data_IF_958369927421
#
_entry.id   IF_958369927421
#
_cell.length_a   1.000
_cell.length_b   1.000
_cell.length_c   1.000
_cell.angle_alpha   90.00
_cell.angle_beta   90.00
_cell.angle_gamma   90.00
#
_symmetry.space_group_name_H-M   'P 1'
#
loop_
_entity.id
_entity.type
_entity.pdbx_description
1 polymer ?
#
# COMPACT_ATOMS: atom_id res chain seq x y z
N UNK A 1 20.64 9.41 13.38
CA UNK A 1 20.42 8.42 13.19
C UNK A 1 18.64 8.01 12.79
N UNK A 2 18.10 7.75 11.72
CA UNK A 2 17.36 7.77 11.49
C UNK A 2 16.31 6.37 12.07
N UNK A 3 14.99 6.82 12.70
CA UNK A 3 14.01 5.79 13.46
C UNK A 3 12.79 5.83 12.88
N UNK A 4 12.25 4.29 12.31
CA UNK A 4 10.71 4.21 11.74
C UNK A 4 10.07 3.34 12.50
N UNK A 5 8.89 3.19 12.12
CA UNK A 5 8.12 2.00 13.31
C UNK A 5 7.41 1.36 11.87
N UNK A 6 7.30 -0.01 12.21
CA UNK A 6 6.50 -0.73 11.30
C UNK A 6 5.56 -1.90 12.29
N UNK A 7 4.88 -1.61 12.23
CA UNK A 7 3.00 -2.18 12.33
C UNK A 7 2.18 -3.14 12.03
N UNK A 8 2.16 -4.06 12.52
CA UNK A 8 0.95 -4.95 11.71
C UNK A 8 -0.55 -4.62 12.13
N UNK A 9 -0.61 -3.31 12.95
CA UNK A 9 -2.18 -2.85 13.59
C UNK A 9 -2.62 -4.27 13.97
N UNK A 10 -2.51 -5.26 15.09
CA UNK A 10 -2.53 -6.31 15.37
C UNK A 10 -3.84 -6.20 16.64
N UNK A 11 -5.12 -6.67 16.45
CA UNK A 11 -5.73 -6.53 17.58
C UNK A 11 -5.39 -6.48 19.28
N UNK A 12 -5.91 -5.58 20.12
CA UNK A 12 -5.82 -5.06 21.60
C UNK A 12 -6.53 -5.78 22.15
N UNK A 13 -8.09 -6.25 21.59
CA UNK A 13 -9.14 -6.57 22.46
C UNK A 13 -10.10 -5.15 22.32
N UNK A 14 -9.40 -4.04 21.92
CA UNK A 14 -10.31 -2.54 22.14
C UNK A 14 -11.73 -2.74 21.17
N UNK A 15 -12.70 -1.94 21.25
CA UNK A 15 -13.68 -2.06 20.24
C UNK A 15 -13.12 -1.23 18.90
N UNK A 16 -12.71 -1.61 17.66
CA UNK A 16 -11.86 -1.38 16.60
C UNK A 16 -12.19 0.01 16.00
N UNK A 17 -13.04 0.77 16.57
CA UNK A 17 -13.04 2.12 16.01
C UNK A 17 -12.42 2.74 17.66
N UNK A 18 -12.07 2.65 18.50
CA UNK A 18 -11.80 3.00 19.66
C UNK A 18 -9.91 2.51 19.35
N UNK A 19 -9.68 1.32 19.25
CA UNK A 19 -8.26 0.86 18.30
C UNK A 19 -7.71 1.75 17.74
N UNK A 20 -8.40 2.46 16.62
CA UNK A 20 -8.04 2.91 15.48
C UNK A 20 -7.87 4.45 15.89
N UNK A 21 -8.86 5.44 16.46
CA UNK A 21 -8.55 6.70 17.37
C UNK A 21 -7.37 6.44 18.24
N UNK A 22 -6.58 5.33 19.09
CA UNK A 22 -5.23 5.07 19.64
C UNK A 22 -4.21 5.03 18.49
N UNK A 23 -4.91 4.21 17.79
CA UNK A 23 -3.19 4.38 16.95
C UNK A 23 -2.92 5.65 15.90
N UNK A 24 -4.28 6.44 15.82
CA UNK A 24 -4.13 7.72 14.90
C UNK A 24 -2.93 8.76 16.08
N UNK A 25 -3.77 8.54 16.95
CA UNK A 25 -2.84 9.08 18.31
C UNK A 25 -1.50 8.72 18.04
N UNK A 26 -1.12 7.73 18.29
CA UNK A 26 0.34 7.06 18.27
C UNK A 26 1.07 7.48 16.94
N UNK A 27 0.24 7.69 15.97
CA UNK A 27 1.26 8.22 14.50
C UNK A 27 1.57 9.54 14.60
N UNK A 28 0.48 10.03 15.35
CA UNK A 28 0.77 11.36 15.62
C UNK A 28 1.78 12.01 16.47
N UNK A 29 1.76 10.98 17.66
CA UNK A 29 3.04 11.16 18.38
C UNK A 29 4.56 11.05 17.35
N UNK A 30 4.67 10.28 16.79
CA UNK A 30 5.76 9.87 15.97
C UNK A 30 5.88 10.80 15.16
N UNK A 31 4.90 11.58 14.57
CA UNK A 31 5.24 12.73 13.23
C UNK A 31 5.93 13.67 14.39
N UNK A 32 5.34 13.90 15.86
CA UNK A 32 6.06 15.59 16.73
C UNK A 32 7.35 14.95 17.29
N UNK A 33 7.47 13.77 17.43
CA UNK A 33 8.75 13.44 18.22
C UNK A 33 9.71 13.48 16.80
N UNK A 34 9.49 13.18 15.61
CA UNK A 34 10.42 13.30 14.64
C UNK A 34 10.84 12.59 14.09
N UNK A 35 10.34 10.97 14.25
CA UNK A 35 10.04 9.75 13.61
C UNK A 35 10.41 9.67 12.08
N UNK A 36 11.47 9.52 11.20
CA UNK A 36 11.28 9.40 9.95
C UNK A 36 10.39 8.58 9.22
N UNK A 37 9.57 6.92 9.49
CA UNK A 37 8.59 6.84 9.38
C UNK A 37 7.40 5.99 9.66
N UNK A 38 6.42 5.66 9.43
CA UNK A 38 5.38 4.63 10.01
C UNK A 38 5.18 3.73 8.62
N UNK A 39 5.40 2.40 8.53
CA UNK A 39 4.51 1.35 7.78
C UNK A 39 4.16 0.62 8.37
N UNK A 40 2.76 0.01 7.60
CA UNK A 40 2.42 -0.84 8.04
C UNK A 40 1.98 -2.14 7.00
N UNK A 41 1.95 -3.55 7.93
CA UNK A 41 1.38 -4.61 7.45
C UNK A 41 0.52 -4.47 6.33
N UNK A 42 0.17 -5.80 5.45
CA UNK A 42 -1.14 -6.10 4.74
C UNK A 42 -1.20 -7.34 5.05
N UNK A 43 -2.41 -7.99 5.98
CA UNK A 43 -2.75 -9.19 6.40
C UNK A 43 -4.59 -8.72 6.34
N UNK A 44 -5.16 -10.27 5.94
CA UNK A 44 -6.69 -10.72 5.69
C UNK A 44 -7.17 -11.45 6.82
N UNK A 45 -8.13 -11.72 6.87
CA UNK A 45 -9.29 -12.42 7.93
C UNK A 45 -7.98 -13.12 9.25
N UNK A 46 -7.30 -12.15 9.60
CA UNK A 46 -6.61 -12.51 10.42
C UNK A 46 -6.54 -11.66 11.76
N UNK A 47 -5.98 -11.68 13.35
CA UNK A 47 -5.94 -10.84 14.20
C UNK A 47 -4.49 -10.22 14.13
N UNK A 48 -4.05 -10.59 13.39
CA UNK A 48 -2.66 -9.70 13.02
C UNK A 48 -2.58 -8.67 12.22
N UNK A 49 -4.01 -8.43 11.24
CA UNK A 49 -4.18 -7.02 10.42
C UNK A 49 -5.83 -6.56 10.56
N UNK A 50 -5.59 -5.90 11.40
CA UNK A 50 -6.75 -5.18 11.45
C UNK A 50 -6.73 -3.44 10.77
N UNK A 51 -5.92 -3.56 9.69
CA UNK A 51 -5.59 -2.50 8.45
C UNK A 51 -5.76 -3.43 7.10
N UNK A 52 -6.57 -4.42 7.01
CA UNK A 52 -6.36 -5.07 5.76
C UNK A 52 -6.79 -4.23 4.30
N UNK A 53 -6.99 -2.91 4.34
CA UNK A 53 -6.99 -2.14 3.37
C UNK A 53 -6.11 -1.15 4.20
N UNK A 54 -4.23 -1.28 3.33
CA UNK A 54 -3.79 -0.18 3.64
C UNK A 54 -3.82 1.36 3.30
N UNK A 55 -4.09 1.37 1.96
CA UNK A 55 -5.22 2.32 1.68
C UNK A 55 -5.83 3.20 1.77
N UNK A 56 -6.77 2.42 2.78
CA UNK A 56 -7.69 3.04 3.73
C UNK A 56 -7.67 3.75 5.02
N UNK A 57 -6.55 2.79 5.61
CA UNK A 57 -5.91 3.47 6.80
C UNK A 57 -4.89 4.47 6.67
N UNK A 58 -4.24 4.08 5.95
CA UNK A 58 -2.98 5.39 5.58
C UNK A 58 -3.36 7.06 4.68
N UNK A 59 -4.82 6.87 4.38
CA UNK A 59 -5.43 7.99 4.31
C UNK A 59 -5.30 8.88 5.42
N UNK A 60 -6.10 8.06 6.19
CA UNK A 60 -5.88 8.62 7.73
C UNK A 60 -4.86 9.06 8.19
N UNK A 61 -4.14 8.09 8.36
CA UNK A 61 -2.34 8.94 8.68
C UNK A 61 -2.17 9.95 8.02
N UNK A 62 -2.20 9.75 6.70
CA UNK A 62 -1.84 10.85 5.54
C UNK A 62 -2.51 12.35 6.32
N UNK A 63 -3.46 12.39 6.87
CA UNK A 63 -4.74 13.74 7.14
C UNK A 63 -3.83 13.94 9.01
N UNK A 64 -3.73 12.21 9.78
CA UNK A 64 -3.33 13.13 10.77
C UNK A 64 -1.67 13.46 11.47
N UNK A 65 -1.23 13.45 9.85
CA UNK A 65 0.34 14.11 10.41
C UNK A 65 0.47 14.82 8.89
N UNK A 66 2.19 15.34 9.51
CA UNK A 66 2.57 16.71 8.79
C UNK A 66 4.28 16.06 8.07
N UNK A 67 4.97 15.49 8.61
CA UNK A 67 6.23 15.56 8.27
C UNK A 67 6.27 14.10 8.11
N UNK A 68 6.15 13.47 9.15
CA UNK A 68 6.43 11.43 8.57
C UNK A 68 5.83 10.64 7.74
N UNK A 69 7.02 10.38 7.08
CA UNK A 69 6.86 9.73 5.74
C UNK A 69 6.18 8.07 6.03
N UNK A 70 5.25 7.92 5.53
CA UNK A 70 3.79 6.73 5.89
C UNK A 70 4.30 5.53 4.53
N UNK A 71 3.74 4.36 4.45
CA UNK A 71 3.61 3.17 3.42
C UNK A 71 2.84 1.87 4.18
N UNK A 72 2.75 1.37 2.85
CA UNK A 72 2.26 -0.41 2.89
C UNK A 72 4.18 -0.68 3.24
N UNK A 73 3.96 -2.33 3.71
CA UNK A 73 5.80 -2.69 3.87
C UNK A 73 4.90 -4.45 3.95
N UNK A 74 3.83 -4.46 3.10
CA UNK A 74 3.87 -4.33 1.94
C UNK A 74 2.42 -4.57 0.90
N UNK A 75 2.27 -3.80 0.10
CA UNK A 75 1.30 -3.98 -1.17
C UNK A 75 1.48 -5.74 -1.27
N UNK A 76 0.40 -6.31 -1.26
CA UNK A 76 0.55 -7.55 -1.52
C UNK A 76 -0.20 -7.85 -3.19
N UNK A 77 1.17 -7.69 -3.72
CA UNK A 77 0.29 -7.47 -5.31
C UNK A 77 -0.79 -8.51 -6.27
N UNK A 78 -0.74 -9.66 -6.00
CA UNK A 78 -1.38 -10.43 -6.31
C UNK A 78 -2.35 -10.20 -5.99
N UNK A 79 -2.83 -9.82 -4.62
CA UNK A 79 -4.35 -9.44 -3.65
C UNK A 79 -4.61 -8.12 -4.86
N UNK A 80 -4.31 -7.69 -5.90
CA UNK A 80 -4.52 -6.16 -6.43
C UNK A 80 -4.83 -6.61 -7.72
N UNK A 81 -5.79 -5.72 -8.15
CA UNK A 81 -5.82 -5.22 -9.64
C UNK A 81 -5.12 -3.78 -9.91
N UNK A 82 -4.59 -4.09 -11.03
CA UNK A 82 -3.19 -2.78 -11.08
C UNK A 82 -3.98 -1.71 -11.45
N UNK A 83 -4.96 -1.47 -11.98
CA UNK A 83 -5.38 -0.20 -12.67
C UNK A 83 -6.05 0.56 -10.77
N UNK A 84 -6.74 -0.58 -10.04
CA UNK A 84 -7.28 0.28 -8.86
C UNK A 84 -5.99 0.62 -7.81
N UNK A 85 -5.38 -0.47 -7.72
CA UNK A 85 -4.01 -0.02 -6.23
C UNK A 85 -3.08 1.37 -6.95
N UNK A 86 -2.75 1.34 -8.58
CA UNK A 86 -2.09 2.68 -8.75
C UNK A 86 -3.17 4.04 -8.83
N UNK A 87 -4.05 3.74 -9.05
CA UNK A 87 -4.86 5.53 -8.72
C UNK A 87 -5.06 5.20 -7.21
N UNK A 88 -5.04 4.34 -6.24
CA UNK A 88 -5.14 4.48 -4.83
C UNK A 88 -3.97 5.18 -4.03
N UNK A 89 -2.47 4.50 -4.97
CA UNK A 89 -1.10 5.29 -4.94
C UNK A 89 -0.94 6.75 -5.28
N UNK A 90 -1.50 6.94 -6.07
CA UNK A 90 -1.37 8.75 -6.68
C UNK A 90 -2.55 9.04 -5.38
N UNK A 91 -3.53 8.57 -5.27
CA UNK A 91 -4.50 9.39 -4.24
C UNK A 91 -3.76 9.45 -2.47
N UNK A 92 -3.39 8.27 -2.49
CA UNK A 92 -2.00 8.61 -1.07
C UNK A 92 -1.09 9.43 -0.96
N UNK A 93 -0.27 9.72 -2.32
CA UNK A 93 0.36 10.66 -2.60
C UNK A 93 0.20 11.90 -2.41
N UNK A 94 -0.93 12.28 -3.42
CA UNK A 94 -1.55 13.55 -3.28
C UNK A 94 -2.15 14.07 -1.77
N UNK A 95 -2.66 13.27 -1.14
CA UNK A 95 -3.35 13.38 0.16
C UNK A 95 -2.09 13.49 1.14
N UNK A 96 -1.09 13.35 1.08
CA UNK A 96 0.01 13.19 1.80
C UNK A 96 1.29 14.36 1.61
N UNK A 97 1.08 15.07 0.13
CA UNK A 97 2.04 16.01 -0.23
C UNK A 97 3.07 15.33 -0.16
N UNK A 98 3.38 14.37 -0.85
CA UNK A 98 4.79 13.84 -1.18
C UNK A 98 5.20 13.02 0.12
N UNK A 99 4.82 12.34 1.25
CA UNK A 99 5.01 11.74 2.06
C UNK A 99 5.16 10.18 1.78
N UNK A 100 4.62 9.94 1.08
CA UNK A 100 4.04 8.27 0.38
C UNK A 100 5.54 7.56 0.31
N UNK A 101 5.81 6.51 1.13
CA UNK A 101 6.87 5.48 0.34
C UNK A 101 5.72 4.44 0.19
N UNK A 102 6.27 3.60 -1.24
CA UNK A 102 5.53 2.19 -1.49
C UNK A 102 6.09 0.70 -1.37
N UNK A 103 5.68 0.24 -0.61
CA UNK A 103 6.50 -1.41 -0.40
C UNK A 103 5.32 -2.39 -1.50
N UNK A 104 6.52 -2.88 -2.17
CA UNK A 104 5.73 -4.12 -3.18
C UNK A 104 5.86 -5.34 -2.30
N UNK A 105 4.90 -6.47 -2.60
CA UNK A 105 5.63 -7.97 -1.92
C UNK A 105 4.59 -9.06 -3.00
N UNK A 106 5.11 -10.15 -2.39
CA UNK A 106 4.52 -11.17 -3.37
C UNK A 106 3.10 -11.68 -2.58
N UNK A 107 3.48 -11.15 -1.26
CA UNK A 107 2.58 -11.97 0.30
C UNK A 107 2.95 -13.07 0.02
N UNK A 108 3.00 -13.69 1.26
CA UNK A 108 3.48 -14.97 1.95
C UNK A 108 2.67 -15.79 2.33
N UNK A 109 1.00 -15.87 2.66
CA UNK A 109 0.10 -16.04 2.50
C UNK A 109 -0.35 -17.12 1.40
N UNK A 110 -0.44 -18.62 1.67
CA UNK A 110 -1.55 -19.48 0.70
C UNK A 110 -2.29 -19.23 0.58
N UNK A 111 -3.32 -19.00 2.40
CA UNK A 111 -4.71 -18.59 2.75
C UNK A 111 -5.02 -18.01 2.08
N UNK A 112 -4.79 -16.31 2.34
CA UNK A 112 -4.76 -15.43 1.98
C UNK A 112 -4.63 -15.05 0.59
N UNK A 113 -3.92 -15.44 -0.06
CA UNK A 113 -3.92 -15.68 -1.94
C UNK A 113 -5.58 -16.32 -2.08
N UNK A 114 -5.64 -17.68 -1.28
CA UNK A 114 -7.07 -18.28 -1.51
C UNK A 114 -7.95 -17.63 -0.99
N UNK A 115 -8.34 -16.27 -0.58
CA UNK A 115 -9.80 -15.70 -0.14
C UNK A 115 -9.63 -15.01 -1.28
N UNK A 116 -8.83 -14.69 -2.02
CA UNK A 116 -8.65 -13.40 -3.22
C UNK A 116 -8.85 -14.60 -4.53
N UNK A 117 -8.82 -15.82 -4.84
CA UNK A 117 -9.56 -16.70 -5.46
C UNK A 117 -8.31 -16.78 -6.59
N UNK A 118 -7.15 -16.28 -5.74
CA UNK A 118 -5.72 -16.77 -6.79
C UNK A 118 -5.18 -17.78 -6.17
N UNK A 119 -4.30 -19.38 -6.73
CA UNK A 119 -3.22 -20.03 -6.48
C UNK A 119 -1.95 -19.33 -6.17
N UNK A 120 -1.66 -19.54 -4.80
CA UNK A 120 -0.20 -19.31 -4.33
C UNK A 120 1.02 -19.66 -5.27
N UNK A 121 0.74 -20.86 -6.36
CA UNK A 121 1.90 -21.12 -6.72
C UNK A 121 1.94 -20.31 -8.07
N UNK A 122 1.06 -19.09 -8.20
CA UNK A 122 0.58 -18.49 -9.21
C UNK A 122 1.51 -16.83 -9.14
N UNK A 123 1.64 -16.45 -7.26
CA UNK A 123 1.62 -15.68 -6.59
C UNK A 123 2.96 -14.78 -7.51
N UNK A 124 4.29 -15.40 -7.66
CA UNK A 124 5.46 -15.14 -8.43
C UNK A 124 5.06 -14.61 -9.56
N UNK A 125 4.14 -14.93 -10.24
CA UNK A 125 4.21 -14.11 -11.55
C UNK A 125 3.07 -13.45 -11.91
N UNK A 126 2.21 -13.03 -11.03
CA UNK A 126 1.00 -12.48 -11.09
C UNK A 126 1.92 -11.16 -10.41
N UNK A 127 2.55 -11.22 -8.91
CA UNK A 127 3.43 -10.40 -8.69
C UNK A 127 4.58 -9.32 -9.64
N UNK A 128 4.57 -9.98 -10.50
CA UNK A 128 5.51 -9.37 -11.23
C UNK A 128 4.82 -8.69 -12.74
N UNK A 129 4.06 -9.45 -12.81
CA UNK A 129 2.94 -8.71 -14.00
C UNK A 129 2.65 -7.79 -13.50
N UNK A 130 1.80 -7.59 -12.74
CA UNK A 130 1.20 -6.54 -11.62
C UNK A 130 2.50 -4.82 -11.60
N UNK A 131 3.63 -5.80 -10.48
CA UNK A 131 4.51 -4.64 -10.29
C UNK A 131 5.04 -4.18 -12.03
N UNK A 132 5.40 -4.90 -13.19
CA UNK A 132 5.42 -4.35 -14.33
C UNK A 132 4.60 -2.89 -14.63
N UNK A 133 3.02 -3.47 -14.74
CA UNK A 133 2.25 -2.58 -15.11
C UNK A 133 1.78 -1.26 -14.17
N UNK A 134 2.35 -1.24 -12.65
CA UNK A 134 1.75 -0.23 -11.91
C UNK A 134 3.23 0.56 -12.19
N UNK A 135 4.44 -0.39 -12.49
CA UNK A 135 5.55 0.97 -12.66
C UNK A 135 5.34 1.92 -13.98
N UNK A 136 5.09 0.78 -14.86
CA UNK A 136 5.04 1.20 -16.55
C UNK A 136 3.53 2.44 -16.47
N UNK A 137 2.68 2.39 -15.47
CA UNK A 137 1.56 3.19 -15.23
C UNK A 137 1.92 4.59 -14.80
N UNK A 138 2.96 4.28 -13.84
CA UNK A 138 3.36 5.56 -12.65
C UNK A 138 4.80 6.94 -13.66
N UNK A 139 5.04 5.37 -14.39
CA UNK A 139 6.22 6.70 -15.64
C UNK A 139 5.46 6.50 -16.51
N UNK A 140 4.37 6.32 -17.35
CA UNK A 140 4.08 6.76 -18.70
C UNK A 140 2.47 7.65 -18.50
N UNK A 141 1.87 7.98 -17.07
CA UNK A 141 0.60 8.11 -16.44
C UNK A 141 -0.48 7.48 -17.53
N UNK A 142 -0.12 6.82 -18.23
CA UNK A 142 -0.90 5.32 -18.75
C UNK A 142 -0.95 4.33 -18.21
N UNK A 143 -2.33 3.58 -18.03
CA UNK A 143 -2.30 2.23 -18.02
C UNK A 143 -2.61 0.95 -19.08
N UNK A 144 -2.12 0.44 -19.38
CA UNK A 144 -1.93 -0.76 -20.19
C UNK A 144 -2.84 -1.52 -20.08
N UNK A 145 -3.99 -2.11 -20.73
CA UNK A 145 -5.26 -2.67 -20.94
C UNK A 145 -5.31 -3.61 -21.43
N UNK A 146 -4.29 -4.47 -22.19
CA UNK A 146 -3.89 -5.36 -23.05
C UNK A 146 -4.70 -6.70 -23.13
N UNK A 147 -4.61 -7.55 -21.48
CA UNK A 147 -4.84 -8.20 -20.87
C UNK A 147 -6.22 -8.18 -20.67
N UNK A 148 -6.62 -7.35 -20.23
CA UNK A 148 -8.28 -7.19 -19.52
C UNK A 148 -9.72 -6.64 -20.75
N UNK A 149 -9.08 -5.97 -21.44
CA UNK A 149 -10.16 -5.28 -22.27
C UNK A 149 -9.23 -5.11 -24.08
N UNK A 150 -8.77 -5.94 -24.70
CA UNK A 150 -8.27 -5.96 -26.09
C UNK A 150 -8.89 -5.20 -26.96
N UNK A 151 -9.66 -4.53 -26.56
CA UNK A 151 -10.70 -3.38 -27.51
C UNK A 151 -10.59 -2.22 -27.21
N UNK A 152 -10.05 -1.99 -25.44
CA UNK A 152 -10.14 -0.44 -25.36
C UNK A 152 -8.42 0.37 -25.14
N UNK A 153 -7.70 -0.18 -25.45
CA UNK A 153 -6.59 0.87 -25.71
C UNK A 153 -5.71 1.21 -24.75
N UNK A 154 -5.04 2.14 -24.52
CA UNK A 154 -4.50 2.85 -23.44
C UNK A 154 -5.50 3.48 -22.64
N UNK A 155 -5.39 3.57 -20.97
CA UNK A 155 -5.98 4.18 -20.31
C UNK A 155 -5.36 4.77 -19.95
N UNK A 156 -6.27 6.53 -19.79
CA UNK A 156 -4.71 7.40 -19.00
C UNK A 156 -5.37 7.66 -17.78
N UNK A 157 -4.31 7.84 -16.87
CA UNK A 157 -4.20 7.58 -15.52
C UNK A 157 -4.49 9.56 -15.22
N UNK A 158 -5.27 10.17 -14.58
CA UNK A 158 -6.10 11.50 -14.46
C UNK A 158 -5.48 11.54 -13.88
N UNK A 159 -5.48 10.50 -12.35
CA UNK A 159 -4.96 11.01 -10.87
C UNK A 159 -3.08 10.62 -11.12
N UNK A 160 -2.76 11.99 -10.55
CA UNK A 160 -0.94 11.78 -11.01
C UNK A 160 -0.67 11.49 -9.25
N UNK A 161 0.94 10.95 -9.74
CA UNK A 161 1.03 11.18 -7.87
C UNK A 161 1.63 12.65 -8.12
N UNK A 162 2.05 12.93 -6.41
CA UNK A 162 2.54 14.45 -6.16
C UNK A 162 4.26 14.29 -6.41
N UNK A 163 4.95 13.23 -5.80
CA UNK A 163 5.98 13.01 -5.88
C UNK A 163 6.64 12.52 -7.68
N UNK A 164 8.07 12.80 -7.93
CA UNK A 164 8.68 12.65 -9.11
C UNK A 164 9.62 11.95 -9.31
N UNK A 165 9.97 10.35 -9.41
CA UNK A 165 9.14 9.87 -11.23
C UNK A 165 7.71 9.58 -10.30
N UNK A 166 7.48 8.92 -8.96
CA UNK A 166 6.98 8.23 -8.57
C UNK A 166 7.38 8.06 -6.99
N UNK A 167 6.47 8.09 -5.98
CA UNK A 167 7.18 7.86 -4.11
C UNK A 167 8.27 6.71 -4.38
N UNK A 168 9.35 6.76 -3.17
CA UNK A 168 10.22 5.84 -3.26
C UNK A 168 9.25 4.29 -3.10
N UNK A 169 10.14 3.46 -3.68
CA UNK A 169 10.30 1.86 -3.35
C UNK A 169 10.86 1.20 -2.59
N UNK A 170 9.98 0.42 -1.72
CA UNK A 170 10.66 -0.61 -1.13
C UNK A 170 10.08 -2.03 -1.39
N UNK A 171 10.82 -2.87 -1.51
CA UNK A 171 10.65 -4.41 -1.97
C UNK A 171 10.77 -5.37 -0.17
N UNK A 172 9.78 -6.33 -0.31
CA UNK A 172 9.11 -7.16 0.63
C UNK A 172 10.40 -8.50 0.23
N UNK A 173 11.76 -8.44 1.01
CA UNK A 173 12.63 -9.88 0.18
C UNK A 173 12.22 -11.02 1.29
N UNK A 174 11.25 -12.01 0.17
CA UNK A 174 11.27 -13.41 0.94
C UNK A 174 11.80 -14.33 0.82
N UNK A 175 12.70 -14.68 1.78
CA UNK A 175 13.76 -16.04 1.61
C UNK A 175 13.05 -16.96 0.98
#
# INVERSE_FOLDING_TARGET
MEFGVFDHVDTNGLPLHEYYDERLKFVEQLDLLGFRGYHVAEHHATPLGMAPSPSVYLAAVARATSKLRFGPLVFALPLYHPIRLVQEICMLDQLSKGRLDIGFGRGASPIEAAYFGNDHADSERIYRENLDRILAALKTEKLDSKDTFDKMGEVPLLVKTFQRPHPPLWYGVHS
#
